data_IF_766918567584
#
_entry.id   IF_766918567584
#
_cell.length_a   1.000
_cell.length_b   1.000
_cell.length_c   1.000
_cell.angle_alpha   90.00
_cell.angle_beta   90.00
_cell.angle_gamma   90.00
#
_symmetry.space_group_name_H-M   'P 1'
#
loop_
_entity.id
_entity.type
_entity.pdbx_description
1 polymer ?
#
# COMPACT_ATOMS: atom_id res chain seq x y z
N UNK A 1 -15.45 -6.54 -20.19
CA UNK A 1 -14.74 -6.99 -19.00
C UNK A 1 -15.35 -6.98 -17.75
N UNK A 2 -15.97 -8.10 -18.32
CA UNK A 2 -17.35 -8.70 -16.57
C UNK A 2 -16.71 -9.19 -15.79
N UNK A 3 -16.66 -8.10 -14.50
CA UNK A 3 -15.09 -8.62 -13.39
C UNK A 3 -17.07 -8.63 -12.50
N UNK A 4 -16.87 -10.59 -12.10
CA UNK A 4 -18.11 -10.43 -10.86
C UNK A 4 -17.44 -10.05 -9.46
N UNK A 5 -18.60 -9.46 -9.02
CA UNK A 5 -18.29 -8.20 -8.15
C UNK A 5 -17.21 -9.47 -6.41
N UNK A 6 -17.32 -10.68 -6.33
CA UNK A 6 -17.27 -11.67 -5.44
C UNK A 6 -15.36 -11.25 -5.50
N UNK A 7 -14.42 -11.01 -6.50
CA UNK A 7 -13.13 -11.09 -6.42
C UNK A 7 -12.38 -9.52 -5.83
N UNK A 8 -13.09 -8.74 -5.99
CA UNK A 8 -12.22 -7.46 -4.80
C UNK A 8 -12.13 -7.68 -4.02
N UNK A 9 -13.31 -8.36 -3.05
CA UNK A 9 -12.81 -8.79 -1.18
C UNK A 9 -12.17 -9.42 -0.86
N UNK A 10 -11.75 -10.91 -2.18
CA UNK A 10 -10.70 -11.96 -1.28
C UNK A 10 -9.72 -11.49 -0.90
N UNK A 11 -9.05 -10.50 -1.85
CA UNK A 11 -7.64 -10.09 -2.16
C UNK A 11 -7.21 -9.20 -1.29
N UNK A 12 -8.12 -8.23 -0.33
CA UNK A 12 -7.24 -7.42 0.29
C UNK A 12 -6.77 -7.34 1.66
N UNK A 13 -5.80 -8.75 2.03
CA UNK A 13 -5.58 -9.09 3.44
C UNK A 13 -3.89 -7.91 3.53
N UNK A 14 -4.28 -8.17 4.95
CA UNK A 14 -2.36 -7.41 5.72
C UNK A 14 -2.36 -6.23 5.72
N UNK A 15 -2.87 -5.56 6.28
CA UNK A 15 -2.65 -3.88 6.74
C UNK A 15 -3.18 -2.86 5.95
N UNK A 16 -4.80 -2.88 6.02
CA UNK A 16 -5.48 -1.57 6.24
C UNK A 16 -5.61 -0.70 7.34
N UNK A 17 -5.86 0.35 7.73
CA UNK A 17 -6.14 1.28 9.00
C UNK A 17 -5.54 0.44 10.55
N UNK A 18 -4.27 0.91 10.61
CA UNK A 18 -3.81 0.75 11.75
C UNK A 18 -4.23 1.96 12.87
N UNK A 19 -5.23 2.20 12.77
CA UNK A 19 -5.77 2.72 13.82
C UNK A 19 -6.87 3.25 15.00
N UNK A 20 -7.56 1.62 14.32
CA UNK A 20 -9.14 1.26 15.07
C UNK A 20 -9.52 -0.22 15.63
N UNK A 21 -8.09 -1.30 15.04
CA UNK A 21 -8.64 -2.47 15.01
C UNK A 21 -9.67 -3.32 13.69
N UNK A 22 -10.50 -2.43 13.29
CA UNK A 22 -11.44 -2.85 12.25
C UNK A 22 -11.02 -3.40 10.86
N UNK A 23 -11.67 -4.44 10.20
CA UNK A 23 -11.05 -4.81 9.18
C UNK A 23 -12.93 -5.39 8.67
N UNK A 24 -12.99 -5.05 7.02
CA UNK A 24 -13.94 -5.59 6.86
C UNK A 24 -13.81 -6.41 6.16
N UNK A 25 -14.49 -7.54 6.16
CA UNK A 25 -14.47 -9.54 5.30
C UNK A 25 -15.29 -9.64 4.15
N UNK A 26 -16.03 -8.74 3.96
CA UNK A 26 -17.45 -8.95 3.52
C UNK A 26 -18.48 -8.32 3.47
N UNK A 27 -19.11 -8.18 2.25
CA UNK A 27 -20.35 -7.18 2.25
C UNK A 27 -21.56 -8.25 1.54
N UNK A 28 -22.96 -8.47 1.88
CA UNK A 28 -23.80 -9.27 0.82
C UNK A 28 -24.86 -8.21 0.97
N UNK A 29 -25.37 -8.47 -0.02
CA UNK A 29 -26.55 -7.65 -0.44
C UNK A 29 -27.89 -8.19 -0.23
N UNK A 30 -29.27 -8.23 0.60
CA UNK A 30 -29.88 -9.27 0.81
C UNK A 30 -30.83 -8.35 -0.42
N UNK A 31 -32.04 -8.90 -1.14
CA UNK A 31 -32.54 -8.13 -2.77
C UNK A 31 -33.48 -8.03 -1.94
N UNK A 32 -34.42 -8.79 -0.96
CA UNK A 32 -35.79 -8.38 -0.34
C UNK A 32 -36.20 -7.45 0.52
N UNK A 33 -34.94 -6.58 1.20
CA UNK A 33 -34.57 -5.57 2.48
C UNK A 33 -33.71 -4.75 1.40
N UNK A 34 -34.22 -3.62 1.59
CA UNK A 34 -33.31 -2.37 1.25
C UNK A 34 -31.83 -2.20 2.13
N UNK A 35 -31.48 -3.72 2.77
CA UNK A 35 -30.74 -3.52 3.61
C UNK A 35 -29.27 -4.42 3.42
N UNK A 36 -28.02 -3.93 3.12
CA UNK A 36 -26.64 -4.78 3.68
C UNK A 36 -26.46 -5.03 4.44
N UNK A 37 -25.80 -6.49 4.89
CA UNK A 37 -24.93 -7.21 6.14
C UNK A 37 -23.55 -6.84 5.61
N UNK A 38 -22.73 -5.91 6.52
CA UNK A 38 -21.49 -6.10 6.78
C UNK A 38 -20.54 -7.32 7.40
N UNK A 39 -19.72 -7.53 7.45
CA UNK A 39 -19.14 -8.71 8.35
C UNK A 39 -17.30 -8.12 8.62
N UNK A 40 -17.12 -7.67 9.55
CA UNK A 40 -16.77 -6.58 10.01
C UNK A 40 -15.56 -7.65 11.49
N UNK A 41 -14.18 -7.65 10.73
CA UNK A 41 -13.83 -8.62 11.46
C UNK A 41 -12.49 -6.82 13.07
N UNK A 42 -12.97 -7.52 14.26
CA UNK A 42 -12.10 -6.67 15.44
C UNK A 42 -11.30 -7.18 15.96
N UNK A 43 -10.22 -6.34 16.01
CA UNK A 43 -9.11 -7.21 16.88
C UNK A 43 -8.96 -6.05 18.22
N UNK A 44 -9.34 -6.62 19.22
CA UNK A 44 -9.44 -6.09 20.30
C UNK A 44 -8.33 -6.85 21.26
N UNK A 45 -7.75 -6.18 22.17
CA UNK A 45 -6.64 -6.73 22.85
C UNK A 45 -5.93 -8.61 23.19
N UNK A 46 -5.72 -8.04 21.52
CA UNK A 46 -5.39 -9.79 20.42
C UNK A 46 -6.21 -10.83 20.32
N UNK A 47 -7.53 -10.71 21.01
CA UNK A 47 -8.73 -11.32 20.33
C UNK A 47 -9.18 -10.82 19.15
N UNK A 48 -9.52 -11.78 18.47
CA UNK A 48 -10.73 -11.22 17.05
C UNK A 48 -11.85 -11.64 17.31
N UNK A 49 -13.44 -10.91 16.88
CA UNK A 49 -14.42 -10.59 17.01
C UNK A 49 -14.52 -10.58 15.85
N UNK A 50 -15.87 -11.40 15.47
CA UNK A 50 -16.49 -11.03 14.20
C UNK A 50 -18.23 -10.28 14.57
N UNK A 51 -18.21 -9.10 13.70
CA UNK A 51 -19.34 -8.26 14.30
C UNK A 51 -20.44 -8.22 12.79
N UNK A 52 -21.84 -8.33 12.88
CA UNK A 52 -22.38 -8.05 11.49
C UNK A 52 -23.51 -6.69 11.81
N UNK A 53 -22.83 -5.79 10.99
CA UNK A 53 -23.12 -4.68 10.56
C UNK A 53 -24.54 -4.53 9.86
N UNK A 54 -25.62 -3.94 9.88
CA UNK A 54 -26.57 -3.61 8.58
C UNK A 54 -26.71 -2.10 8.44
N UNK A 55 -26.90 -2.29 7.25
CA UNK A 55 -26.70 -0.41 6.52
C UNK A 55 -27.71 -0.41 5.91
N UNK A 56 -28.21 1.00 5.32
CA UNK A 56 -28.78 0.52 3.73
C UNK A 56 -27.71 1.39 2.76
N UNK A 57 -26.93 1.98 3.09
CA UNK A 57 -25.94 2.34 1.92
C UNK A 57 -24.35 1.89 2.54
N UNK A 58 -23.63 2.02 1.85
CA UNK A 58 -22.33 1.57 1.84
C UNK A 58 -21.74 2.35 0.97
N UNK A 59 -20.23 3.36 1.51
CA UNK A 59 -19.64 3.96 0.85
C UNK A 59 -17.76 3.65 1.10
N UNK A 60 -17.79 3.29 0.06
CA UNK A 60 -16.01 2.29 0.29
C UNK A 60 -14.96 3.52 -0.36
N UNK A 61 -14.60 3.85 1.02
CA UNK A 61 -13.43 4.70 0.72
C UNK A 61 -11.99 4.35 1.11
N UNK A 62 -11.88 3.16 0.28
CA UNK A 62 -10.69 2.16 0.74
C UNK A 62 -9.36 2.52 0.02
N UNK A 63 -9.39 3.57 -0.71
CA UNK A 63 -8.07 3.98 -1.24
C UNK A 63 -8.05 2.92 -2.40
N UNK A 64 -6.89 3.12 -2.97
CA UNK A 64 -6.20 2.19 -4.53
C UNK A 64 -5.78 0.81 -3.31
N UNK A 65 -6.00 -0.03 -4.31
CA UNK A 65 -5.44 -1.30 -3.88
C UNK A 65 -3.93 -1.57 -3.11
N UNK A 66 -3.05 -0.76 -3.41
CA UNK A 66 -1.57 -0.87 -2.89
C UNK A 66 -1.45 -1.20 -1.12
N UNK A 67 -2.51 -1.54 -0.27
CA UNK A 67 -2.01 -2.23 0.88
C UNK A 67 -1.41 -3.60 1.06
N UNK A 68 -1.28 -4.14 -0.15
CA UNK A 68 -0.65 -5.25 -0.03
C UNK A 68 1.01 -5.39 -0.49
N UNK A 69 1.87 -5.74 0.16
CA UNK A 69 3.46 -5.91 -0.19
C UNK A 69 3.64 -6.67 -1.34
N UNK A 70 4.34 -6.53 -2.39
CA UNK A 70 4.39 -7.29 -3.41
C UNK A 70 6.18 -7.36 -3.36
N UNK A 71 6.61 -8.06 -2.18
CA UNK A 71 8.09 -8.63 -2.72
C UNK A 71 8.22 -9.35 -3.49
N UNK A 72 9.26 -8.87 -4.51
CA UNK A 72 10.06 -9.78 -5.33
C UNK A 72 10.73 -10.90 -4.42
N UNK A 73 11.20 -11.91 -5.24
CA UNK A 73 11.74 -12.93 -4.58
C UNK A 73 13.41 -13.08 -5.37
N UNK A 74 14.37 -13.11 -4.08
CA UNK A 74 15.81 -12.96 -4.74
C UNK A 74 16.58 -14.49 -3.78
N UNK A 75 17.16 -15.01 -4.56
CA UNK A 75 17.86 -16.25 -4.10
C UNK A 75 18.65 -15.68 -2.83
N UNK A 76 18.40 -16.24 -1.17
CA UNK A 76 19.85 -15.60 -0.46
C UNK A 76 19.17 -13.97 0.26
N UNK A 77 18.22 -13.94 0.51
CA UNK A 77 17.14 -12.82 0.80
C UNK A 77 17.27 -13.32 2.67
N UNK A 78 16.93 -14.77 3.15
CA UNK A 78 17.16 -14.81 4.33
C UNK A 78 18.72 -14.78 4.77
N UNK A 79 19.64 -14.83 3.86
CA UNK A 79 21.22 -14.83 4.47
C UNK A 79 22.00 -13.32 4.18
N UNK A 80 21.17 -12.67 3.94
CA UNK A 80 22.10 -10.98 3.60
C UNK A 80 21.62 -10.24 5.43
N UNK A 81 22.80 -10.06 6.14
CA UNK A 81 22.82 -9.08 7.10
C UNK A 81 22.66 -8.30 6.77
N UNK A 82 21.78 -7.51 5.51
CA UNK A 82 21.69 -6.42 5.53
C UNK A 82 19.82 -5.85 5.69
N UNK A 83 19.48 -4.81 6.02
CA UNK A 83 18.42 -4.16 6.45
C UNK A 83 17.89 -4.35 4.71
N UNK A 84 16.61 -4.87 4.80
CA UNK A 84 15.66 -5.03 3.86
C UNK A 84 14.12 -5.10 4.05
N UNK A 85 13.77 -3.55 3.31
CA UNK A 85 12.81 -3.05 3.69
C UNK A 85 11.69 -2.78 2.63
N UNK A 86 10.68 -2.94 2.74
CA UNK A 86 9.45 -2.82 1.88
C UNK A 86 9.31 -1.35 1.85
N UNK A 87 8.55 -0.44 0.66
CA UNK A 87 8.16 0.51 0.73
C UNK A 87 6.80 0.96 2.04
N UNK A 88 6.15 -0.59 1.49
CA UNK A 88 5.22 0.10 2.74
C UNK A 88 5.58 0.04 4.24
N UNK A 89 6.78 -0.23 4.53
CA UNK A 89 7.42 -0.95 6.27
C UNK A 89 7.96 0.97 5.67
N UNK A 90 8.79 1.87 4.90
CA UNK A 90 9.64 2.54 4.98
C UNK A 90 9.41 3.81 5.49
N UNK A 91 10.16 4.47 6.81
CA UNK A 91 9.62 5.81 7.15
C UNK A 91 10.61 6.93 6.53
N UNK A 92 11.88 6.72 7.11
CA UNK A 92 12.64 7.42 7.18
C UNK A 92 13.89 6.79 6.80
N UNK A 93 15.42 7.58 5.90
CA UNK A 93 16.32 7.03 5.80
C UNK A 93 17.57 7.39 6.61
N UNK A 94 17.05 8.32 7.78
CA UNK A 94 18.46 8.71 8.74
C UNK A 94 18.83 7.87 9.85
N UNK A 95 18.72 6.80 9.55
CA UNK A 95 19.30 5.34 10.43
C UNK A 95 20.34 4.50 9.35
N UNK A 96 20.46 5.00 7.80
CA UNK A 96 21.47 4.84 7.10
C UNK A 96 22.46 5.66 6.19
N UNK A 97 22.84 6.56 7.40
CA UNK A 97 23.15 7.24 6.73
C UNK A 97 25.20 6.99 6.69
N UNK A 98 25.84 7.43 5.60
CA UNK A 98 26.94 6.79 5.51
C UNK A 98 27.48 5.31 4.61
N UNK A 99 25.83 4.82 4.71
CA UNK A 99 25.84 3.46 4.18
C UNK A 99 25.21 3.79 2.70
N UNK A 100 25.91 2.13 2.09
CA UNK A 100 24.93 2.39 0.55
C UNK A 100 23.97 1.78 0.45
N UNK A 101 22.99 2.18 0.06
CA UNK A 101 21.54 1.88 -0.60
C UNK A 101 21.13 1.38 -1.84
N UNK A 102 20.37 0.73 -2.07
CA UNK A 102 19.36 0.28 -3.47
C UNK A 102 18.29 -0.13 -3.06
N UNK A 103 17.24 0.16 -3.88
CA UNK A 103 16.31 0.87 -4.18
C UNK A 103 15.70 -0.02 -5.46
N UNK A 104 14.84 -1.26 -5.08
CA UNK A 104 14.11 -1.94 -6.36
C UNK A 104 13.11 -1.36 -6.94
N UNK A 105 12.70 -0.72 -8.35
CA UNK A 105 11.66 -0.03 -8.64
C UNK A 105 12.38 1.25 -9.07
N UNK A 106 11.33 1.78 -9.51
CA UNK A 106 11.55 2.99 -10.55
C UNK A 106 10.19 4.02 -10.65
N UNK A 107 9.21 3.88 -10.02
CA UNK A 107 8.04 4.43 -9.66
C UNK A 107 8.24 5.53 -8.55
N UNK A 108 6.76 6.31 -8.75
CA UNK A 108 6.73 7.50 -7.59
C UNK A 108 7.73 7.27 -6.06
N UNK A 109 6.87 6.65 -5.67
CA UNK A 109 7.85 6.12 -4.37
C UNK A 109 8.79 5.26 -4.38
N UNK A 110 9.57 5.04 -5.50
CA UNK A 110 11.03 4.91 -5.55
C UNK A 110 11.70 6.14 -5.66
N UNK A 111 11.07 7.11 -6.51
CA UNK A 111 11.58 8.95 -6.52
C UNK A 111 12.07 9.05 -5.17
N UNK A 112 10.74 9.37 -4.29
CA UNK A 112 10.80 9.63 -3.32
C UNK A 112 11.46 9.46 -2.30
N UNK A 113 11.70 8.46 -2.32
CA UNK A 113 12.82 7.22 -1.01
C UNK A 113 13.90 7.59 -1.44
N UNK A 114 14.32 7.27 -3.00
CA UNK A 114 15.66 8.28 -3.57
C UNK A 114 15.85 9.48 -2.64
N UNK A 115 15.57 10.17 -3.01
CA UNK A 115 15.23 11.81 -2.47
C UNK A 115 15.50 11.69 -1.16
N UNK A 116 14.83 10.92 -0.30
CA UNK A 116 14.90 11.09 0.85
C UNK A 116 16.49 10.18 1.68
N UNK A 117 16.85 9.11 0.74
CA UNK A 117 17.85 8.83 0.89
C UNK A 117 18.95 9.37 0.71
N UNK A 118 18.91 10.54 -0.64
CA UNK A 118 20.31 11.22 -0.58
C UNK A 118 19.86 12.27 0.48
N UNK A 119 19.13 12.73 0.86
CA UNK A 119 18.76 13.87 1.79
C UNK A 119 19.69 13.64 3.39
N UNK A 120 19.11 12.05 3.33
CA UNK A 120 19.74 11.77 4.80
C UNK A 120 21.75 11.18 4.79
N UNK A 121 21.88 11.54 3.91
CA UNK A 121 23.17 11.35 3.17
C UNK A 121 24.02 10.15 3.16
N UNK A 122 23.35 8.95 2.53
CA UNK A 122 23.99 7.89 2.13
C UNK A 122 25.34 8.17 1.20
N UNK A 123 26.06 7.07 1.48
CA UNK A 123 27.15 7.42 0.68
C UNK A 123 27.18 7.04 -0.79
N UNK A 124 26.20 6.06 -1.15
CA UNK A 124 25.81 6.00 -2.24
C UNK A 124 24.39 5.23 -2.69
N UNK A 125 23.24 5.55 -3.51
CA UNK A 125 22.58 5.29 -4.02
C UNK A 125 21.99 5.05 -5.01
N UNK A 126 21.81 3.00 -5.33
CA UNK A 126 22.06 2.82 -6.74
C UNK A 126 20.29 2.89 -6.94
N UNK A 127 19.23 2.76 -8.03
CA UNK A 127 18.21 2.39 -8.39
C UNK A 127 18.04 1.17 -9.67
N UNK A 128 16.98 0.25 -9.20
CA UNK A 128 17.23 -1.15 -10.00
C UNK A 128 16.11 -0.27 -11.03
N UNK A 129 15.90 -0.74 -12.28
CA UNK A 129 15.13 -0.76 -13.45
C UNK A 129 14.88 -2.34 -13.85
N UNK A 130 13.31 -2.45 -14.07
CA UNK A 130 13.03 -3.43 -14.92
C UNK A 130 12.92 -3.21 -15.97
N UNK A 131 11.98 -1.75 -16.42
CA UNK A 131 11.61 -1.46 -17.82
C UNK A 131 11.19 0.23 -17.39
N UNK A 132 11.45 0.74 -18.80
CA UNK A 132 11.15 2.51 -19.06
C UNK A 132 9.97 3.10 -17.87
N UNK A 133 10.06 4.18 -17.12
CA UNK A 133 9.65 5.33 -16.70
C UNK A 133 9.46 5.82 -16.70
N UNK A 134 8.25 6.38 -17.33
CA UNK A 134 8.90 8.10 -18.23
C UNK A 134 8.23 9.28 -16.54
N UNK A 135 9.07 10.01 -16.92
CA UNK A 135 9.59 10.90 -15.86
C UNK A 135 8.82 12.50 -16.38
N UNK A 136 7.98 12.69 -15.34
CA UNK A 136 6.96 14.10 -16.14
C UNK A 136 7.85 15.12 -15.19
N UNK A 137 8.37 16.48 -15.41
CA UNK A 137 8.35 17.47 -14.81
C UNK A 137 6.83 17.99 -14.24
N UNK A 138 7.04 18.41 -12.39
CA UNK A 138 6.01 18.26 -11.76
C UNK A 138 5.18 20.06 -12.43
N UNK A 139 6.11 21.03 -13.05
CA UNK A 139 5.55 22.02 -13.72
C UNK A 139 4.52 22.01 -14.81
N UNK A 140 4.46 20.73 -15.22
CA UNK A 140 3.67 20.45 -16.60
C UNK A 140 2.04 19.78 -15.63
N UNK A 141 1.82 19.30 -14.90
CA UNK A 141 0.80 19.36 -14.12
C UNK A 141 0.28 20.23 -13.69
N UNK A 142 0.88 20.85 -13.06
CA UNK A 142 0.60 22.07 -12.39
C UNK A 142 0.10 23.50 -13.37
N UNK A 143 0.69 23.35 -15.02
CA UNK A 143 -0.17 24.23 -15.55
C UNK A 143 -1.23 23.97 -16.42
N UNK A 144 -1.63 22.25 -15.97
CA UNK A 144 -2.95 21.43 -16.46
C UNK A 144 -4.03 21.82 -15.56
N UNK A 145 -3.55 22.07 -14.03
CA UNK A 145 -4.66 21.98 -13.46
C UNK A 145 -5.16 23.37 -12.93
N UNK A 146 -4.58 24.36 -13.20
CA UNK A 146 -4.71 25.77 -12.90
C UNK A 146 -5.29 26.30 -14.54
N UNK A 147 -6.17 25.03 -15.35
CA UNK A 147 -6.81 25.37 -16.73
C UNK A 147 -8.42 24.91 -16.53
N UNK A 148 -8.48 24.21 -15.08
CA UNK A 148 -9.99 23.32 -14.88
C UNK A 148 -10.18 24.44 -13.76
#
# INVERSE_FOLDING_TARGET
IHLKSKDILRKGSQHGLRGTGYELQSFTRNDSRTQRALKVRQTIARSEIIKTLTCRHVVLATGEACNKPQNPFYPGENRSRRVNQHSMSYRNAQNWKCQRGVVVGTANTAHDTTEGMLDARLSSVTMMRRSWTYVLPQEYLTKSWKRT
#
